data_IF_114416654246
#
_entry.id   IF_114416654246
#
_cell.length_a   1.000
_cell.length_b   1.000
_cell.length_c   1.000
_cell.angle_alpha   90.00
_cell.angle_beta   90.00
_cell.angle_gamma   90.00
#
_symmetry.space_group_name_H-M   'P 1'
#
loop_
_entity.id
_entity.type
_entity.pdbx_description
1 polymer ?
#
# COMPACT_ATOMS: atom_id res chain seq x y z
N UNK A 1 1.93 26.72 22.33
CA UNK A 1 0.93 25.90 22.06
C UNK A 1 0.40 26.07 20.65
N UNK A 2 1.25 24.98 20.00
CA UNK A 2 1.27 24.96 18.80
C UNK A 2 -0.06 24.38 17.91
N UNK A 3 -0.82 24.79 17.67
CA UNK A 3 -1.65 24.60 16.80
C UNK A 3 -1.60 23.34 15.98
N UNK A 4 -1.45 22.31 16.51
CA UNK A 4 -1.80 21.16 15.16
C UNK A 4 -2.56 20.99 13.26
N UNK A 5 -1.81 20.81 13.03
CA UNK A 5 -3.00 21.21 11.20
C UNK A 5 -3.66 19.81 11.45
N UNK A 6 -4.49 19.06 12.13
CA UNK A 6 -5.02 18.06 11.63
C UNK A 6 -5.83 17.96 10.43
N UNK A 7 -6.15 19.26 9.85
CA UNK A 7 -6.91 19.14 8.54
C UNK A 7 -6.23 19.29 6.96
N UNK A 8 -4.30 19.33 7.32
CA UNK A 8 -3.58 19.03 5.94
C UNK A 8 -3.71 17.37 5.84
N UNK A 9 -4.52 16.79 4.27
CA UNK A 9 -4.15 15.83 3.87
C UNK A 9 -2.69 15.52 3.81
N UNK A 10 -2.04 14.90 4.97
CA UNK A 10 -0.84 14.77 5.28
C UNK A 10 -0.40 13.48 4.15
N UNK A 11 0.65 13.70 3.63
CA UNK A 11 1.35 12.80 2.31
C UNK A 11 1.41 11.23 2.98
N UNK A 12 0.39 10.52 2.01
CA UNK A 12 0.52 8.82 1.98
C UNK A 12 1.76 8.55 2.94
N UNK A 13 3.10 9.35 2.89
CA UNK A 13 4.59 9.06 3.37
C UNK A 13 4.82 9.75 4.84
N UNK A 14 3.59 10.51 5.22
CA UNK A 14 3.70 11.13 6.72
C UNK A 14 2.78 9.91 7.63
N UNK A 15 1.65 9.40 7.37
CA UNK A 15 1.22 8.91 8.12
C UNK A 15 1.74 7.23 8.27
N UNK A 16 1.46 7.02 9.24
CA UNK A 16 2.02 5.52 9.57
C UNK A 16 0.88 4.32 9.15
N UNK A 17 1.49 3.41 7.94
CA UNK A 17 0.49 2.74 7.02
C UNK A 17 0.06 2.04 8.11
N UNK A 18 0.25 1.36 9.21
CA UNK A 18 -0.87 0.46 10.30
C UNK A 18 -1.83 1.60 11.01
N UNK A 19 -1.36 3.08 11.21
CA UNK A 19 -2.56 3.81 11.71
C UNK A 19 -3.61 4.60 10.49
N UNK A 20 -3.05 4.47 8.99
CA UNK A 20 -4.26 4.86 8.41
C UNK A 20 -4.79 3.54 7.62
N UNK A 21 -4.71 2.48 8.38
CA UNK A 21 -4.98 1.04 8.20
C UNK A 21 -6.53 0.39 8.88
N UNK A 22 -5.91 1.03 10.40
CA UNK A 22 -6.97 1.06 11.48
C UNK A 22 -8.29 1.94 10.92
N UNK A 23 -8.11 2.97 10.97
CA UNK A 23 -8.86 4.42 10.54
C UNK A 23 -9.69 3.29 9.27
N UNK A 24 -9.28 3.42 8.10
CA UNK A 24 -9.77 2.52 7.22
C UNK A 24 -11.06 2.17 7.46
N UNK A 25 -10.24 0.76 8.11
CA UNK A 25 -11.25 -0.48 8.37
C UNK A 25 -12.20 0.11 9.26
N UNK A 26 -11.82 1.16 10.73
CA UNK A 26 -13.27 1.90 11.31
C UNK A 26 -13.89 2.21 10.47
N UNK A 27 -13.68 3.22 9.52
CA UNK A 27 -14.74 4.17 8.81
C UNK A 27 -15.01 2.80 7.69
N UNK A 28 -15.04 1.92 7.15
CA UNK A 28 -15.54 1.32 6.69
C UNK A 28 -16.68 0.24 7.63
N UNK A 29 -16.40 -0.31 8.77
CA UNK A 29 -17.01 -0.75 9.71
C UNK A 29 -18.16 -0.23 10.07
N UNK A 30 -18.11 1.19 10.26
CA UNK A 30 -19.03 1.48 11.25
C UNK A 30 -19.80 2.68 9.99
N UNK A 31 -19.77 2.68 8.68
CA UNK A 31 -19.88 3.44 7.53
C UNK A 31 -22.28 4.26 7.85
N UNK A 32 -22.27 2.46 7.54
CA UNK A 32 -23.87 2.63 7.96
C UNK A 32 -24.33 3.30 9.01
N UNK A 33 -23.68 3.18 9.92
CA UNK A 33 -23.56 3.42 11.64
C UNK A 33 -23.83 5.23 11.22
N UNK A 34 -22.45 5.56 10.88
CA UNK A 34 -22.20 6.82 10.75
C UNK A 34 -23.26 7.50 9.43
N UNK A 35 -23.80 7.30 8.62
CA UNK A 35 -24.54 7.71 7.41
C UNK A 35 -26.14 7.75 8.39
N UNK A 36 -26.70 7.20 9.17
CA UNK A 36 -27.63 7.01 9.76
C UNK A 36 -27.38 8.34 11.30
N UNK A 37 -26.31 8.48 11.97
CA UNK A 37 -25.75 9.45 13.19
C UNK A 37 -26.15 11.04 12.57
N UNK A 38 -25.59 10.84 10.99
CA UNK A 38 -25.40 11.81 10.42
C UNK A 38 -26.95 12.68 10.06
N UNK A 39 -27.67 11.26 9.58
CA UNK A 39 -29.16 11.41 9.40
C UNK A 39 -30.27 12.30 10.31
N UNK A 40 -29.85 11.65 11.88
CA UNK A 40 -30.63 11.94 12.69
C UNK A 40 -30.00 13.42 13.08
N UNK A 41 -28.91 13.75 13.32
CA UNK A 41 -28.32 14.97 13.61
C UNK A 41 -28.65 16.42 12.81
N UNK A 42 -28.84 15.75 11.27
CA UNK A 42 -29.57 17.00 10.12
C UNK A 42 -30.97 17.09 10.65
N UNK A 43 -31.64 15.66 11.19
CA UNK A 43 -33.08 15.79 11.25
C UNK A 43 -33.42 16.92 12.55
N UNK A 44 -32.66 16.27 13.65
CA UNK A 44 -32.95 17.08 15.26
C UNK A 44 -32.66 18.42 15.35
N UNK A 45 -31.21 19.02 14.88
CA UNK A 45 -30.59 20.40 15.15
C UNK A 45 -30.73 20.79 13.53
N UNK A 46 -31.37 20.20 12.52
CA UNK A 46 -31.18 21.12 11.06
C UNK A 46 -29.52 21.49 10.71
N UNK A 47 -28.71 20.93 11.10
CA UNK A 47 -27.13 20.85 10.85
C UNK A 47 -26.56 20.82 10.20
N UNK A 48 -26.38 21.73 9.10
CA UNK A 48 -26.27 21.54 7.23
C UNK A 48 -24.77 21.02 6.96
N UNK A 49 -23.25 21.12 8.52
CA UNK A 49 -22.92 20.51 8.28
C UNK A 49 -23.06 18.67 8.14
N UNK A 50 -23.76 18.34 9.58
CA UNK A 50 -24.29 17.07 9.06
C UNK A 50 -24.52 16.57 7.66
N UNK A 51 -25.65 17.34 7.06
CA UNK A 51 -26.07 17.41 5.74
C UNK A 51 -25.13 17.11 4.82
N UNK A 52 -24.32 17.62 4.73
CA UNK A 52 -22.66 18.05 3.93
C UNK A 52 -22.21 16.47 4.06
N UNK A 53 -22.17 16.22 5.25
CA UNK A 53 -20.82 15.24 5.35
C UNK A 53 -21.81 13.46 4.91
N UNK A 54 -23.04 13.36 5.55
CA UNK A 54 -23.60 12.62 4.93
C UNK A 54 -24.42 12.36 3.23
N UNK A 55 -24.02 13.23 2.55
CA UNK A 55 -23.91 13.22 1.20
C UNK A 55 -22.70 13.16 0.50
N UNK A 56 -21.64 13.49 1.36
CA UNK A 56 -20.14 12.97 0.51
C UNK A 56 -20.45 11.43 0.72
N UNK A 57 -20.80 11.00 2.19
CA UNK A 57 -20.91 9.43 2.70
C UNK A 57 -21.43 8.77 1.93
N UNK A 58 -22.55 9.10 1.16
CA UNK A 58 -23.73 8.55 0.13
C UNK A 58 -23.03 8.55 -1.36
N UNK A 59 -22.10 9.14 -1.05
CA UNK A 59 -21.77 9.31 -3.21
C UNK A 59 -20.71 7.52 -3.21
N UNK A 60 -21.15 6.95 -4.17
CA UNK A 60 -20.61 5.99 -4.38
C UNK A 60 -19.47 5.25 -4.72
N UNK A 61 -18.62 6.60 -4.78
CA UNK A 61 -17.27 6.90 -4.24
C UNK A 61 -16.61 6.69 -3.23
N UNK A 62 -17.01 7.17 -2.14
CA UNK A 62 -16.93 6.82 -0.88
C UNK A 62 -16.83 5.67 -0.38
N UNK A 63 -17.40 4.83 -0.58
CA UNK A 63 -17.89 3.18 0.12
C UNK A 63 -16.67 2.32 -1.41
N UNK A 64 -16.56 2.72 -2.31
CA UNK A 64 -15.76 1.99 -3.26
C UNK A 64 -14.33 2.22 -3.07
N UNK A 65 -14.59 3.52 -2.80
CA UNK A 65 -12.30 4.15 -2.37
C UNK A 65 -12.12 3.46 -0.85
N UNK A 66 -13.30 3.60 -0.32
CA UNK A 66 -12.81 2.54 1.09
C UNK A 66 -12.22 1.15 1.05
N UNK A 67 -13.11 0.84 0.04
CA UNK A 67 -12.83 -0.79 -0.04
C UNK A 67 -11.39 -0.70 -1.10
N UNK A 68 -11.48 -0.35 -1.74
CA UNK A 68 -9.73 -0.35 -2.52
C UNK A 68 -8.63 0.39 -1.60
N UNK A 69 -9.13 1.37 -0.63
CA UNK A 69 -7.56 1.95 -0.08
C UNK A 69 -7.40 0.51 0.98
N UNK A 70 -9.02 -0.48 1.57
CA UNK A 70 -8.64 -1.58 2.31
C UNK A 70 -7.38 -2.31 1.80
N UNK A 71 -7.60 -3.03 0.35
CA UNK A 71 -6.88 -3.71 -0.33
C UNK A 71 -5.69 -3.21 -0.65
N UNK A 72 -5.41 -1.83 -1.11
CA UNK A 72 -4.23 -1.67 -1.09
C UNK A 72 -3.16 -1.87 0.09
N UNK A 73 -3.76 -1.30 1.10
CA UNK A 73 -3.24 -0.87 2.80
C UNK A 73 -2.88 -2.70 3.43
N UNK A 74 -3.60 -3.19 3.26
CA UNK A 74 -3.62 -5.03 3.34
C UNK A 74 -2.06 -5.43 2.50
N UNK A 75 -1.75 -5.00 1.58
CA UNK A 75 -0.31 -5.37 0.65
C UNK A 75 0.44 -4.38 0.88
N UNK A 76 0.31 -2.87 1.22
CA UNK A 76 1.46 -2.59 1.80
C UNK A 76 1.87 -2.59 3.02
N UNK A 77 1.15 -2.76 3.98
CA UNK A 77 1.22 -3.53 5.42
C UNK A 77 1.63 -4.62 5.69
N UNK A 78 1.14 -5.47 4.74
CA UNK A 78 1.65 -7.41 4.72
C UNK A 78 3.22 -7.05 4.49
N UNK A 79 3.98 -6.02 3.63
CA UNK A 79 5.41 -5.74 3.15
C UNK A 79 6.04 -5.12 4.64
N UNK A 80 5.39 -4.11 4.93
CA UNK A 80 5.99 -3.19 6.26
C UNK A 80 6.52 -4.40 7.81
N UNK A 81 5.34 -5.17 8.04
CA UNK A 81 4.95 -5.84 8.80
C UNK A 81 5.97 -7.29 8.95
N UNK A 82 6.33 -7.31 7.72
CA UNK A 82 7.38 -8.25 7.30
C UNK A 82 8.86 -7.62 7.87
N UNK A 83 9.51 -6.07 7.48
CA UNK A 83 10.47 -5.40 7.24
C UNK A 83 10.32 -5.18 8.82
N UNK A 84 9.40 -5.13 9.96
CA UNK A 84 9.75 -5.16 11.08
C UNK A 84 9.90 -5.74 12.25
N UNK A 85 10.02 -7.36 11.56
CA UNK A 85 10.74 -8.49 12.13
C UNK A 85 11.92 -8.25 12.50
N UNK A 86 11.82 -8.82 13.86
CA UNK A 86 13.37 -8.81 14.56
C UNK A 86 14.81 -9.18 13.54
N UNK A 87 13.98 -10.80 13.36
CA UNK A 87 15.07 -11.18 12.45
C UNK A 87 14.76 -11.27 11.12
N UNK A 88 14.27 -10.07 10.23
CA UNK A 88 14.29 -9.98 8.54
C UNK A 88 15.69 -10.63 7.96
N UNK A 89 15.47 -11.71 7.39
CA UNK A 89 15.95 -12.45 6.71
C UNK A 89 16.31 -11.96 5.05
N UNK A 90 17.63 -11.28 4.97
CA UNK A 90 18.18 -10.22 3.68
C UNK A 90 17.74 -10.86 2.38
N UNK A 91 17.59 -12.50 2.58
CA UNK A 91 16.97 -13.38 1.27
C UNK A 91 15.49 -13.29 0.95
N UNK A 92 14.66 -12.36 1.87
CA UNK A 92 13.34 -12.46 2.14
C UNK A 92 12.98 -10.38 1.25
N UNK A 93 14.23 -9.89 1.03
CA UNK A 93 13.85 -8.73 0.99
C UNK A 93 13.42 -8.58 -0.63
N UNK A 94 14.19 -9.32 -1.20
CA UNK A 94 13.45 -8.81 -3.20
C UNK A 94 12.74 -9.61 -3.30
N UNK A 95 12.02 -11.16 -2.78
CA UNK A 95 10.94 -11.52 -2.56
C UNK A 95 10.28 -10.52 -2.54
N UNK A 96 9.82 -9.67 -1.16
CA UNK A 96 8.76 -9.45 -0.52
C UNK A 96 8.58 -7.72 -1.29
N UNK A 97 9.81 -7.06 -1.78
CA UNK A 97 9.12 -6.15 -2.92
C UNK A 97 8.82 -6.64 -4.02
N UNK A 98 9.43 -7.31 -4.62
CA UNK A 98 8.27 -7.84 -5.99
C UNK A 98 6.98 -8.27 -5.64
N UNK A 99 6.72 -9.34 -4.60
CA UNK A 99 5.50 -9.61 -4.25
C UNK A 99 4.43 -8.09 -4.25
N UNK A 100 5.24 -7.43 -3.57
CA UNK A 100 4.09 -6.13 -3.14
C UNK A 100 4.07 -5.13 -4.46
N UNK A 101 4.77 -5.08 -5.20
CA UNK A 101 4.85 -4.37 -6.46
C UNK A 101 3.57 -5.14 -7.65
N UNK A 102 3.92 -6.48 -7.63
CA UNK A 102 3.12 -7.53 -8.28
C UNK A 102 1.81 -7.21 -7.80
N UNK A 103 1.33 -7.34 -6.75
CA UNK A 103 0.01 -7.64 -5.75
C UNK A 103 -0.40 -5.98 -5.72
N UNK A 104 0.00 -4.94 -6.05
CA UNK A 104 0.20 -3.72 -6.49
C UNK A 104 -0.68 -3.34 -7.92
N UNK A 105 -0.13 -3.88 -8.80
CA UNK A 105 -0.30 -3.90 -10.29
C UNK A 105 -1.69 -5.08 -10.54
N UNK A 106 -2.07 -6.14 -9.85
CA UNK A 106 -3.00 -6.70 -9.94
C UNK A 106 -4.28 -5.87 -9.53
N UNK A 107 -3.88 -4.84 -8.19
CA UNK A 107 -5.04 -4.00 -8.27
C UNK A 107 -5.26 -2.95 -8.88
N UNK A 108 -4.34 -2.61 -9.58
CA UNK A 108 -4.30 -1.72 -10.81
C UNK A 108 -4.64 -2.07 -11.77
N UNK A 109 -5.58 -3.74 -11.74
CA UNK A 109 -6.26 -4.02 -12.85
C UNK A 109 -7.57 -4.74 -13.25
N UNK A 110 -7.47 -5.10 -11.43
CA UNK A 110 -8.44 -5.56 -11.03
C UNK A 110 -9.02 -4.94 -9.95
N UNK A 111 -10.21 -5.34 -9.36
CA UNK A 111 -10.76 -5.32 -7.74
C UNK A 111 -9.81 -6.16 -7.06
N UNK A 112 -9.54 -5.80 -5.66
CA UNK A 112 -9.12 -6.43 -4.47
C UNK A 112 -10.37 -7.37 -3.50
N UNK A 113 -9.83 -8.20 -2.94
CA UNK A 113 -10.94 -8.64 -1.96
C UNK A 113 -12.34 -7.45 -1.19
N UNK A 114 -11.86 -7.08 -0.54
CA UNK A 114 -12.49 -5.89 -0.41
C UNK A 114 -13.60 -5.09 -1.35
N UNK A 115 -12.88 -4.89 -2.07
CA UNK A 115 -13.72 -4.54 -3.36
C UNK A 115 -14.41 -5.36 -4.03
N UNK A 116 -14.39 -6.82 -4.12
CA UNK A 116 -15.48 -7.60 -4.65
C UNK A 116 -16.03 -7.71 -4.00
N UNK A 117 -16.29 -7.58 -2.51
CA UNK A 117 -17.58 -8.01 -1.55
C UNK A 117 -18.38 -6.49 -1.68
N UNK A 118 -17.95 -5.53 -1.80
CA UNK A 118 -18.78 -4.39 -1.77
C UNK A 118 -19.34 -4.16 -3.31
N UNK A 119 -18.60 -4.40 -4.19
CA UNK A 119 -19.25 -4.47 -5.58
C UNK A 119 -20.26 -5.73 -5.88
N UNK A 120 -20.17 -6.54 -5.13
CA UNK A 120 -21.29 -8.01 -4.84
C UNK A 120 -22.53 -7.77 -3.67
N UNK A 121 -22.32 -6.66 -3.18
CA UNK A 121 -22.89 -5.99 -1.94
C UNK A 121 -24.00 -4.95 -2.37
N UNK A 122 -23.33 -4.11 -3.74
CA UNK A 122 -23.77 -3.34 -3.96
C UNK A 122 -25.35 -3.43 -5.28
N UNK A 123 -25.99 -3.53 -4.84
CA UNK A 123 -27.27 -3.98 -5.65
C UNK A 123 -28.50 -2.43 -5.97
N UNK A 124 -28.67 -2.20 -7.10
CA UNK A 124 -29.86 -1.18 -7.79
C UNK A 124 -29.20 0.27 -7.27
N UNK A 125 -28.17 0.12 -6.95
CA UNK A 125 -27.58 1.27 -6.62
C UNK A 125 -27.55 2.29 -4.58
N UNK A 126 -28.11 0.65 -4.38
CA UNK A 126 -28.15 0.78 -2.99
C UNK A 126 -27.10 -0.61 -2.15
N UNK A 127 -26.04 -0.11 -1.16
CA UNK A 127 -25.04 -0.75 -0.12
C UNK A 127 -25.68 -0.44 0.87
N UNK A 128 -25.50 -1.74 1.74
CA UNK A 128 -26.37 -1.69 2.73
C UNK A 128 -27.27 -1.36 3.20
N UNK A 129 -28.45 -1.46 2.34
CA UNK A 129 -29.66 -0.78 2.54
C UNK A 129 -29.80 0.43 2.03
N UNK A 130 -28.08 1.49 2.01
CA UNK A 130 -28.51 3.00 1.99
C UNK A 130 -28.66 3.15 0.55
N UNK A 131 -29.28 3.85 -0.40
CA UNK A 131 -29.15 4.69 -1.43
C UNK A 131 -27.98 5.45 -1.65
N UNK A 132 -27.24 5.29 -2.82
CA UNK A 132 -25.79 5.88 -3.14
C UNK A 132 -26.41 6.54 -4.05
N UNK A 133 -25.70 7.96 -4.20
CA UNK A 133 -25.83 8.67 -5.28
C UNK A 133 -24.46 7.98 -6.44
N UNK A 134 -24.94 8.46 -7.82
CA UNK A 134 -24.12 7.89 -8.92
C UNK A 134 -22.99 8.53 -8.99
N UNK A 135 -21.92 7.86 -8.85
CA UNK A 135 -20.51 8.79 -9.39
C UNK A 135 -20.27 7.90 -11.11
N UNK A 136 -19.49 8.67 -11.72
CA UNK A 136 -18.88 8.22 -12.86
C UNK A 136 -18.10 7.20 -12.78
N UNK A 137 -18.41 5.59 -13.43
CA UNK A 137 -17.77 4.69 -13.24
C UNK A 137 -16.15 4.79 -13.76
N UNK A 138 -16.13 6.18 -15.03
CA UNK A 138 -14.66 6.15 -15.47
C UNK A 138 -13.96 7.19 -14.08
N UNK A 139 -14.57 7.76 -13.17
CA UNK A 139 -13.79 8.69 -12.44
C UNK A 139 -13.27 7.86 -11.18
N UNK A 140 -13.46 6.61 -11.35
CA UNK A 140 -13.16 5.92 -10.04
C UNK A 140 -12.37 4.83 -10.47
N UNK A 141 -12.24 4.07 -11.95
CA UNK A 141 -11.18 3.94 -13.06
C UNK A 141 -9.94 4.92 -12.51
N UNK A 142 -10.37 6.18 -13.03
CA UNK A 142 -9.10 7.29 -12.84
C UNK A 142 -8.23 7.15 -11.49
N UNK A 143 -9.01 7.40 -10.74
CA UNK A 143 -8.66 7.46 -9.25
C UNK A 143 -7.66 6.25 -8.70
N UNK A 144 -8.25 4.74 -9.18
CA UNK A 144 -7.65 3.87 -8.50
C UNK A 144 -6.29 4.26 -9.56
N UNK A 145 -6.22 3.87 -10.76
CA UNK A 145 -5.35 3.88 -11.22
C UNK A 145 -3.87 5.04 -10.96
N UNK A 146 -4.27 6.75 -10.92
CA UNK A 146 -2.80 7.79 -10.38
C UNK A 146 -3.01 7.23 -9.02
N UNK A 147 -3.76 7.13 -7.88
CA UNK A 147 -3.34 6.51 -6.55
C UNK A 147 -2.51 4.98 -6.55
N UNK A 148 -2.89 3.89 -7.07
CA UNK A 148 -1.65 2.93 -7.00
C UNK A 148 -0.48 3.08 -7.53
N UNK A 149 -0.32 3.80 -8.45
CA UNK A 149 0.95 4.58 -9.31
C UNK A 149 1.54 5.05 -8.46
N UNK A 150 1.13 5.81 -7.76
CA UNK A 150 1.90 7.15 -6.91
C UNK A 150 2.34 5.95 -5.62
N UNK A 151 1.69 5.19 -5.00
CA UNK A 151 1.68 4.25 -4.06
C UNK A 151 2.72 3.03 -5.17
N UNK A 152 3.20 2.81 -5.39
CA UNK A 152 3.77 1.79 -6.82
C UNK A 152 5.33 2.50 -6.69
N UNK A 153 5.34 3.90 -7.23
CA UNK A 153 6.64 4.74 -7.38
C UNK A 153 6.48 5.35 -5.75
N UNK A 154 6.21 5.18 -4.78
CA UNK A 154 7.11 6.04 -3.72
C UNK A 154 7.34 4.46 -3.04
N UNK A 155 7.30 3.09 -3.26
CA UNK A 155 8.03 2.07 -2.99
C UNK A 155 9.11 1.68 -3.82
N UNK A 156 9.19 2.04 -5.40
CA UNK A 156 9.87 2.09 -6.03
C UNK A 156 11.43 2.63 -5.48
N UNK A 157 10.94 3.87 -5.40
CA UNK A 157 11.74 5.05 -4.40
C UNK A 157 12.64 4.30 -3.27
N UNK A 158 11.43 4.12 -2.12
CA UNK A 158 12.40 3.26 -1.01
C UNK A 158 13.35 1.91 -1.58
N UNK A 159 12.78 1.57 -2.51
CA UNK A 159 13.28 0.13 -2.72
C UNK A 159 13.85 -0.19 -4.53
N UNK A 160 14.69 1.11 -4.56
CA UNK A 160 15.61 0.72 -6.15
C UNK A 160 16.09 -0.26 -6.67
N UNK A 161 15.63 -0.52 -8.07
CA UNK A 161 16.12 -1.86 -8.32
C UNK A 161 17.48 -2.25 -7.94
N UNK A 162 18.06 -1.09 -8.87
CA UNK A 162 19.76 -1.41 -7.82
C UNK A 162 20.08 -1.74 -6.80
N UNK A 163 19.45 -1.14 -5.65
CA UNK A 163 19.99 -1.34 -4.14
C UNK A 163 19.33 -3.17 -4.10
N UNK A 164 18.18 -3.45 -4.44
CA UNK A 164 17.51 -4.71 -4.37
C UNK A 164 17.89 -5.81 -4.71
N UNK A 165 19.02 -5.63 -6.35
CA UNK A 165 19.74 -6.54 -6.92
C UNK A 165 20.93 -6.84 -5.68
N UNK A 166 21.71 -5.57 -5.29
CA UNK A 166 22.85 -5.57 -4.31
C UNK A 166 22.90 -6.26 -3.20
N UNK A 167 21.41 -6.61 -2.56
CA UNK A 167 21.00 -7.23 -1.79
C UNK A 167 20.84 -8.82 -1.87
N UNK A 168 20.44 -8.98 -3.24
CA UNK A 168 19.99 -10.41 -4.04
C UNK A 168 21.64 -11.21 -4.03
N UNK A 169 22.46 -10.45 -4.95
CA UNK A 169 23.69 -10.25 -4.72
C UNK A 169 24.60 -11.18 -3.41
N UNK A 170 24.08 -10.18 -2.61
CA UNK A 170 25.05 -9.92 -0.65
C UNK A 170 24.45 -11.66 -0.60
N UNK A 171 23.10 -11.64 -0.49
CA UNK A 171 22.07 -13.37 -0.70
C UNK A 171 22.73 -14.55 -0.63
N UNK A 172 23.07 -14.05 -2.16
CA UNK A 172 23.90 -15.02 -3.41
C UNK A 172 25.19 -15.75 -3.16
N UNK A 173 26.20 -14.57 -1.81
CA UNK A 173 27.80 -14.70 -1.47
C UNK A 173 27.55 -15.37 -0.21
N UNK A 174 26.69 -14.61 0.83
CA UNK A 174 26.97 -14.99 2.56
C UNK A 174 25.70 -16.03 2.59
N UNK A 175 25.00 -16.55 1.78
CA UNK A 175 23.98 -17.64 2.53
C UNK A 175 24.44 -18.94 2.18
N UNK A 176 25.10 -19.34 3.20
CA UNK A 176 25.48 -20.94 2.87
C UNK A 176 24.55 -21.82 2.29
N UNK A 177 23.22 -21.46 2.82
CA UNK A 177 22.29 -22.60 2.59
C UNK A 177 21.69 -22.45 0.25
N UNK A 178 22.42 -21.76 -0.05
CA UNK A 178 22.22 -21.96 -1.82
C UNK A 178 23.48 -22.26 -2.33
N UNK A 179 24.26 -22.50 -1.53
CA UNK A 179 25.76 -23.25 -2.38
C UNK A 179 25.49 -24.49 -2.54
N UNK A 180 26.16 -24.70 -3.67
CA UNK A 180 25.73 -25.88 -4.93
C UNK A 180 26.95 -26.86 -3.88
N UNK A 181 26.23 -28.11 -4.05
CA UNK A 181 27.08 -29.25 -3.55
C UNK A 181 28.22 -29.85 -3.81
N UNK A 182 28.19 -29.50 -5.61
CA UNK A 182 29.27 -29.76 -6.12
C UNK A 182 30.61 -29.23 -6.01
N UNK A 183 31.81 -29.44 -5.52
CA UNK A 183 33.05 -28.57 -5.56
C UNK A 183 33.82 -27.41 -7.23
N UNK A 184 33.31 -28.55 -8.02
CA UNK A 184 33.92 -27.42 -9.32
C UNK A 184 32.51 -26.29 -9.82
N UNK A 185 31.52 -26.50 -8.98
CA UNK A 185 30.25 -25.54 -8.98
C UNK A 185 30.70 -24.17 -7.90
N UNK A 186 31.46 -24.98 -6.95
CA UNK A 186 31.63 -23.92 -5.71
C UNK A 186 32.41 -22.90 -5.80
N UNK A 187 33.65 -23.23 -6.56
CA UNK A 187 34.73 -22.35 -7.04
C UNK A 187 34.39 -21.50 -8.08
N UNK A 188 33.35 -21.21 -8.85
CA UNK A 188 32.86 -20.18 -9.44
C UNK A 188 31.47 -19.47 -8.77
N UNK A 189 31.09 -20.34 -7.37
CA UNK A 189 29.29 -19.51 -7.28
C UNK A 189 29.73 -18.28 -6.60
N UNK A 190 28.73 -17.13 -7.29
CA UNK A 190 28.81 -16.06 -6.23
C UNK A 190 30.02 -15.07 -6.68
N UNK A 191 31.14 -15.77 -7.93
CA UNK A 191 32.15 -14.72 -7.97
C UNK A 191 31.28 -13.03 -8.90
N UNK A 192 30.78 -13.63 -10.03
CA UNK A 192 29.56 -12.33 -10.60
C UNK A 192 29.37 -11.40 -9.15
N UNK A 193 28.42 -12.13 -8.54
CA UNK A 193 27.48 -11.29 -7.53
C UNK A 193 28.46 -10.60 -6.48
N UNK A 194 29.68 -11.48 -6.42
CA UNK A 194 30.68 -10.52 -5.29
C UNK A 194 31.36 -9.55 -6.18
N UNK A 195 31.95 -9.56 -7.55
CA UNK A 195 32.37 -8.69 -8.42
C UNK A 195 31.24 -7.27 -8.11
N UNK A 196 29.78 -7.55 -8.61
CA UNK A 196 28.97 -6.36 -8.78
C UNK A 196 28.72 -5.87 -6.94
N UNK A 197 28.96 -6.69 -6.17
CA UNK A 197 29.52 -5.78 -4.37
C UNK A 197 30.23 -5.28 -4.35
N UNK A 198 31.45 -5.36 -4.61
CA UNK A 198 32.81 -5.23 -4.94
C UNK A 198 33.01 -3.76 -5.76
N UNK A 199 32.17 -4.01 -7.11
CA UNK A 199 31.97 -2.58 -7.45
C UNK A 199 30.98 -1.20 -6.81
N UNK A 200 29.93 -1.75 -6.58
CA UNK A 200 28.85 -0.78 -6.04
C UNK A 200 29.75 -0.15 -4.69
N UNK A 201 30.13 -1.12 -3.53
CA UNK A 201 30.82 -0.52 -2.65
C UNK A 201 32.07 -0.12 -2.79
N UNK A 202 33.15 -0.71 -3.86
CA UNK A 202 34.83 -0.07 -4.21
C UNK A 202 33.84 1.53 -4.78
N UNK A 203 33.37 1.49 -5.50
CA UNK A 203 32.93 2.88 -6.10
C UNK A 203 32.55 4.04 -5.01
N UNK A 204 31.92 3.44 -4.00
CA UNK A 204 31.59 4.53 -2.70
C UNK A 204 33.24 4.87 -2.09
N UNK A 205 33.74 4.23 -2.12
CA UNK A 205 35.41 4.95 -1.26
C UNK A 205 36.59 5.57 -1.96
N UNK A 206 35.66 5.43 -3.17
CA UNK A 206 36.57 6.80 -4.38
C UNK A 206 35.29 7.94 -4.24
N UNK A 207 34.40 8.03 -4.02
CA UNK A 207 33.69 9.18 -4.14
C UNK A 207 33.74 10.37 -2.64
N UNK A 208 34.55 9.67 -1.47
CA UNK A 208 34.55 9.94 -0.10
C UNK A 208 35.91 10.96 0.04
N UNK A 209 37.05 10.37 -0.79
CA UNK A 209 38.37 11.05 -1.35
C UNK A 209 38.41 12.29 -1.65
N UNK A 210 37.39 13.13 -2.40
CA UNK A 210 37.25 14.36 -2.89
C UNK A 210 36.50 15.40 -2.62
#
# INVERSE_FOLDING_TARGET
MEEHDLLSLKHPSATRWLSLERAVKGIRANWVALVLELEEEEADRDCPVAKGIRKRLQTLMFPALTHLLTDVLAVVNRMNLTFQKEDVNISSIQPVVSMTLASLDDLMNGPGEAETKFNEALQDGKFCGITLTQADAQTFSRVRTEYIAEVTKSIKKRFPSEHVGIIADLNTVINASHYPGADSALKSYGLEALERICDHYGRFKAKQKG
#
